data_IF_369210543971
#
_entry.id   IF_369210543971
#
_cell.length_a   1.000
_cell.length_b   1.000
_cell.length_c   1.000
_cell.angle_alpha   90.00
_cell.angle_beta   90.00
_cell.angle_gamma   90.00
#
_symmetry.space_group_name_H-M   'P 1'
#
loop_
_entity.id
_entity.type
_entity.pdbx_description
1 polymer ?
#
# COMPACT_ATOMS: atom_id res chain seq x y z
N UNK A 1 21.05 18.97 16.08
CA UNK A 1 20.55 19.69 14.91
C UNK A 1 18.63 19.46 15.09
N UNK A 2 18.08 18.80 16.33
CA UNK A 2 16.94 18.49 15.99
C UNK A 2 16.43 20.32 16.22
N UNK A 3 16.42 20.65 17.21
CA UNK A 3 16.50 22.38 17.55
C UNK A 3 17.25 23.35 16.55
N UNK A 4 16.24 23.87 15.88
CA UNK A 4 16.84 24.86 14.63
C UNK A 4 17.61 26.00 15.12
N UNK A 5 17.72 26.46 16.14
CA UNK A 5 17.54 27.62 16.61
C UNK A 5 19.34 27.54 16.99
N UNK A 6 20.09 28.66 15.56
CA UNK A 6 21.00 28.60 16.31
C UNK A 6 22.09 27.63 15.32
N UNK A 7 22.02 27.18 14.29
CA UNK A 7 22.55 25.77 13.97
C UNK A 7 22.42 25.85 11.96
N UNK A 8 22.27 27.01 11.88
CA UNK A 8 22.84 27.52 10.47
C UNK A 8 24.04 26.98 9.62
N UNK A 9 25.32 27.18 10.42
CA UNK A 9 26.40 26.56 9.52
C UNK A 9 26.65 24.68 9.86
N UNK A 10 25.36 24.31 10.62
CA UNK A 10 25.24 22.73 10.13
C UNK A 10 24.72 22.28 9.19
N UNK A 11 23.65 23.44 8.40
CA UNK A 11 23.00 23.42 7.80
C UNK A 11 22.98 23.66 6.12
N UNK A 12 24.26 23.95 5.95
CA UNK A 12 24.81 23.98 4.94
C UNK A 12 25.04 23.14 4.08
N UNK A 13 25.25 22.90 2.78
CA UNK A 13 26.12 22.18 1.38
C UNK A 13 27.28 21.27 1.87
N UNK A 14 28.26 22.34 2.61
CA UNK A 14 29.63 22.30 3.06
C UNK A 14 29.37 21.19 4.62
N UNK A 15 28.51 21.45 5.57
CA UNK A 15 28.27 20.15 6.04
C UNK A 15 27.75 19.46 5.94
N UNK A 16 26.49 19.28 4.94
CA UNK A 16 26.01 17.96 4.45
C UNK A 16 27.17 16.91 3.82
N UNK A 17 28.16 17.36 2.79
CA UNK A 17 28.79 16.78 2.25
C UNK A 17 30.00 16.27 3.06
N UNK A 18 30.34 16.70 4.11
CA UNK A 18 31.47 16.67 5.56
C UNK A 18 30.76 15.15 5.99
N UNK A 19 29.27 15.24 6.38
CA UNK A 19 28.16 14.11 7.01
C UNK A 19 28.22 13.26 5.98
N UNK A 20 28.30 13.25 4.48
CA UNK A 20 28.29 12.31 3.94
C UNK A 20 29.37 11.06 3.77
N UNK A 21 30.85 11.88 3.65
CA UNK A 21 31.82 11.68 3.54
C UNK A 21 32.36 11.51 4.88
N UNK A 22 32.34 11.06 5.92
CA UNK A 22 31.81 10.93 7.47
C UNK A 22 31.26 9.55 7.33
N UNK A 23 30.25 9.31 6.81
CA UNK A 23 29.47 8.16 6.69
C UNK A 23 30.27 7.35 6.04
N UNK A 24 30.73 7.56 5.00
CA UNK A 24 31.25 6.54 3.93
C UNK A 24 32.58 6.04 4.18
N UNK A 25 33.65 6.64 5.06
CA UNK A 25 34.79 6.77 5.34
C UNK A 25 35.16 6.25 6.92
N UNK A 26 34.22 6.58 7.79
CA UNK A 26 34.28 6.19 8.95
C UNK A 26 35.07 4.84 9.31
N UNK A 27 35.70 4.47 10.57
CA UNK A 27 35.99 3.43 10.57
C UNK A 27 35.20 2.53 11.50
N UNK A 28 34.72 3.32 12.57
CA UNK A 28 33.61 3.25 13.27
C UNK A 28 32.43 3.59 12.82
N UNK A 29 31.39 1.92 13.25
CA UNK A 29 30.08 2.37 13.00
C UNK A 29 29.31 3.25 13.74
N UNK A 30 29.30 3.29 15.09
CA UNK A 30 28.96 4.62 15.58
C UNK A 30 28.82 5.71 15.14
N UNK A 31 30.26 6.65 14.63
CA UNK A 31 30.37 7.56 13.76
C UNK A 31 29.83 7.66 12.28
N UNK A 32 29.78 6.40 11.71
CA UNK A 32 28.84 6.47 10.54
C UNK A 32 27.54 6.63 10.48
N UNK A 33 26.89 6.20 11.42
CA UNK A 33 25.65 6.48 11.92
C UNK A 33 25.20 7.78 12.33
N UNK A 34 26.01 8.35 12.84
CA UNK A 34 25.70 9.36 13.37
C UNK A 34 25.80 10.37 12.25
N UNK A 35 27.15 10.23 11.77
CA UNK A 35 26.76 11.55 10.71
C UNK A 35 25.65 11.14 9.41
N UNK A 36 25.47 9.91 9.16
CA UNK A 36 24.01 10.15 8.53
C UNK A 36 22.64 10.62 9.11
N UNK A 37 22.56 10.62 10.31
CA UNK A 37 21.57 11.25 11.64
C UNK A 37 21.75 12.87 11.42
N UNK A 38 23.39 13.07 11.49
CA UNK A 38 22.95 14.92 10.88
C UNK A 38 22.74 15.20 9.84
N UNK A 39 23.11 14.60 8.68
CA UNK A 39 22.80 14.37 7.01
C UNK A 39 21.52 14.22 6.82
N UNK A 40 20.42 13.28 7.50
CA UNK A 40 18.64 13.45 7.40
C UNK A 40 18.25 14.54 8.16
N UNK A 41 18.93 15.53 9.31
CA UNK A 41 18.49 16.73 10.09
C UNK A 41 18.85 18.01 8.89
N UNK A 42 19.58 17.37 8.16
CA UNK A 42 19.73 18.55 7.17
C UNK A 42 19.36 18.49 5.90
N UNK A 43 18.63 17.65 5.10
CA UNK A 43 17.39 18.06 4.25
C UNK A 43 16.30 17.93 4.59
N UNK A 44 15.53 17.34 5.88
CA UNK A 44 14.02 17.49 6.50
C UNK A 44 13.48 18.38 5.93
N UNK A 45 12.69 18.69 5.75
CA UNK A 45 11.51 19.94 5.40
C UNK A 45 12.43 20.84 5.04
N UNK A 46 13.16 20.82 3.98
CA UNK A 46 13.95 21.52 3.27
C UNK A 46 14.03 21.38 2.05
N UNK A 47 12.89 21.78 1.30
CA UNK A 47 12.94 21.60 -0.37
C UNK A 47 13.81 22.44 -1.36
N UNK A 48 13.70 23.33 -0.97
CA UNK A 48 14.50 24.35 -1.88
C UNK A 48 16.25 24.01 -1.15
N UNK A 49 16.69 23.55 -0.28
CA UNK A 49 18.30 22.68 0.18
C UNK A 49 18.73 22.10 -0.90
N UNK A 50 17.51 20.91 -0.88
CA UNK A 50 17.01 19.62 -1.83
C UNK A 50 17.77 20.09 -3.75
N UNK A 51 17.34 21.00 -3.78
CA UNK A 51 17.91 21.40 -4.91
C UNK A 51 18.81 22.10 -5.27
N UNK A 52 19.42 22.67 -4.44
CA UNK A 52 21.06 22.78 -4.28
C UNK A 52 21.79 21.39 -4.37
N UNK A 53 21.79 20.82 -3.23
CA UNK A 53 22.09 18.96 -3.48
C UNK A 53 22.14 18.69 -4.72
N UNK A 54 20.83 18.43 -5.59
CA UNK A 54 21.18 17.86 -6.51
C UNK A 54 21.53 18.26 -7.16
N UNK A 55 22.17 19.48 -7.31
CA UNK A 55 23.15 20.41 -8.62
C UNK A 55 24.63 19.60 -8.06
N UNK A 56 24.78 18.70 -7.29
CA UNK A 56 26.36 18.65 -6.52
C UNK A 56 26.36 17.11 -6.85
N UNK A 57 27.87 16.76 -6.87
CA UNK A 57 27.66 15.19 -6.82
C UNK A 57 27.64 15.09 -5.68
N UNK A 58 27.07 15.71 -4.69
CA UNK A 58 26.91 15.19 -3.03
C UNK A 58 25.73 14.12 -3.37
N UNK A 59 24.86 14.51 -3.89
CA UNK A 59 23.42 13.58 -4.20
C UNK A 59 23.37 12.48 -4.52
N UNK A 60 24.42 12.01 -5.55
CA UNK A 60 24.99 10.45 -6.06
C UNK A 60 26.15 9.95 -4.81
N UNK A 61 26.64 11.02 -4.37
CA UNK A 61 27.43 9.96 -2.75
C UNK A 61 26.57 10.07 -2.13
N UNK A 62 25.13 10.35 -1.49
CA UNK A 62 24.47 9.68 -0.63
C UNK A 62 23.66 8.53 -1.08
N UNK A 63 23.51 8.18 -2.29
CA UNK A 63 22.97 6.87 -3.19
C UNK A 63 24.00 5.93 -3.05
N UNK A 64 25.28 6.11 -3.22
CA UNK A 64 26.59 5.45 -3.23
C UNK A 64 26.64 4.78 -1.70
N UNK A 65 26.52 5.49 -0.51
CA UNK A 65 26.48 5.03 0.57
C UNK A 65 25.56 3.79 0.45
N UNK A 66 24.47 3.79 -0.44
CA UNK A 66 23.21 2.07 -0.27
C UNK A 66 24.23 0.68 -0.73
N UNK A 67 25.36 1.25 -1.29
CA UNK A 67 26.37 0.52 -1.92
C UNK A 67 27.32 -0.76 -0.80
N UNK A 68 27.78 0.40 0.28
CA UNK A 68 28.87 -0.71 1.32
C UNK A 68 28.20 -0.98 1.82
N UNK A 69 29.45 -2.14 2.34
CA UNK A 69 29.16 -3.36 2.99
C UNK A 69 29.30 -2.59 4.61
N UNK A 70 27.41 -2.30 5.00
CA UNK A 70 27.40 -1.67 6.62
C UNK A 70 26.21 -2.25 7.20
N UNK A 71 25.96 -2.30 8.23
CA UNK A 71 25.02 -3.12 9.17
C UNK A 71 23.78 -2.52 8.29
N UNK A 72 22.47 -3.54 8.35
CA UNK A 72 21.04 -2.82 8.52
C UNK A 72 20.57 -1.84 8.83
N UNK A 73 21.31 -1.68 10.10
CA UNK A 73 20.75 0.00 10.69
C UNK A 73 21.18 1.17 9.81
N UNK A 74 22.19 0.91 9.70
CA UNK A 74 22.92 2.22 8.46
C UNK A 74 22.38 2.26 7.59
N UNK A 75 21.97 1.08 6.38
CA UNK A 75 21.18 1.47 5.14
C UNK A 75 19.39 1.67 5.50
N UNK A 76 19.04 1.18 6.86
CA UNK A 76 18.14 1.92 6.96
C UNK A 76 17.72 3.79 7.04
N UNK A 77 18.95 4.11 7.66
CA UNK A 77 18.86 5.27 7.69
C UNK A 77 19.63 6.34 6.37
N UNK A 78 20.26 5.52 5.37
CA UNK A 78 20.70 5.69 4.23
C UNK A 78 19.08 5.88 3.31
N UNK A 79 18.16 5.42 3.90
CA UNK A 79 16.83 5.21 2.74
C UNK A 79 16.30 6.44 3.55
N UNK A 80 16.18 6.41 4.67
CA UNK A 80 15.44 7.62 6.00
C UNK A 80 15.99 9.14 4.79
N UNK A 81 17.16 8.81 4.66
CA UNK A 81 17.97 10.14 3.88
C UNK A 81 17.21 10.61 2.63
N UNK A 82 16.83 9.61 1.80
CA UNK A 82 17.18 9.74 0.63
C UNK A 82 15.42 9.69 0.81
N UNK A 83 14.67 8.93 1.55
CA UNK A 83 13.06 9.70 1.46
C UNK A 83 12.56 10.96 1.73
N UNK A 84 13.46 11.19 3.16
CA UNK A 84 13.72 12.91 2.86
C UNK A 84 13.53 14.02 2.32
N UNK A 85 14.36 13.84 0.94
CA UNK A 85 14.77 14.38 0.00
C UNK A 85 13.15 14.21 -0.80
N UNK A 86 12.98 13.59 -1.37
CA UNK A 86 12.34 13.01 -2.39
C UNK A 86 10.06 13.68 -1.92
N UNK A 87 10.47 14.54 -1.12
CA UNK A 87 9.68 15.76 -1.04
C UNK A 87 10.25 16.56 -2.58
N UNK A 88 11.01 16.44 -3.33
CA UNK A 88 11.51 17.31 -4.16
C UNK A 88 11.36 16.36 -5.28
N UNK A 89 10.16 16.51 -6.31
CA UNK A 89 10.02 15.55 -7.51
C UNK A 89 11.21 15.36 -8.39
N UNK A 90 12.58 16.39 -8.51
CA UNK A 90 13.79 16.12 -9.26
C UNK A 90 14.70 14.65 -8.41
N UNK A 91 14.21 14.90 -6.86
CA UNK A 91 15.11 13.67 -5.93
C UNK A 91 14.70 12.24 -6.49
N UNK A 92 13.45 12.28 -6.58
CA UNK A 92 12.78 11.28 -7.41
C UNK A 92 13.37 10.38 -8.86
N UNK A 93 12.92 11.60 -9.44
CA UNK A 93 13.42 11.08 -10.53
C UNK A 93 14.87 11.06 -10.75
N UNK A 94 16.23 11.49 -10.26
CA UNK A 94 17.66 11.28 -10.01
C UNK A 94 17.69 10.12 -9.30
N UNK A 95 17.03 9.17 -8.43
CA UNK A 95 17.29 7.85 -7.87
C UNK A 95 16.46 7.14 -9.07
N UNK A 96 15.06 7.16 -9.26
CA UNK A 96 14.39 6.13 -9.49
C UNK A 96 14.96 5.97 -11.13
N UNK A 97 14.88 6.91 -12.06
CA UNK A 97 15.86 6.91 -13.29
C UNK A 97 17.15 6.72 -13.60
N UNK A 98 17.83 8.04 -12.93
CA UNK A 98 19.30 8.33 -13.51
C UNK A 98 20.57 7.09 -12.84
N UNK A 99 19.69 6.74 -10.99
CA UNK A 99 20.96 5.80 -10.23
C UNK A 99 20.04 4.82 -10.19
N UNK A 100 19.42 4.16 -11.22
CA UNK A 100 18.65 2.86 -11.32
C UNK A 100 17.85 2.71 -10.05
N UNK A 101 17.47 3.28 -9.21
CA UNK A 101 16.91 3.02 -8.02
C UNK A 101 16.15 1.62 -7.94
N UNK A 102 15.35 1.00 -8.45
CA UNK A 102 14.80 0.11 -8.65
C UNK A 102 15.58 -1.55 -8.94
N UNK A 103 16.40 -1.34 -9.06
CA UNK A 103 17.97 -2.39 -9.17
C UNK A 103 18.40 -3.00 -8.08
N UNK A 104 18.61 -1.60 -7.23
CA UNK A 104 19.03 -1.62 -5.64
C UNK A 104 17.68 -1.87 -4.65
N UNK A 105 16.73 -1.28 -4.89
CA UNK A 105 15.52 -1.32 -4.17
C UNK A 105 15.25 -3.10 -3.58
N UNK A 106 14.88 -3.16 -5.10
CA UNK A 106 14.39 -4.95 -5.52
C UNK A 106 14.58 -5.78 -4.67
N UNK A 107 16.27 -6.34 -5.51
CA UNK A 107 16.90 -7.25 -4.51
C UNK A 107 17.84 -6.51 -3.49
N UNK A 108 17.64 -6.14 -2.94
CA UNK A 108 17.86 -5.37 -1.50
C UNK A 108 16.10 -6.04 -0.38
N UNK A 109 15.54 -5.50 -0.85
CA UNK A 109 13.89 -6.07 -0.21
C UNK A 109 14.02 -7.56 -0.08
N UNK A 110 14.05 -8.02 -1.15
CA UNK A 110 13.76 -9.64 -1.64
C UNK A 110 15.46 -9.86 -0.18
N UNK A 111 16.61 -9.45 -0.10
CA UNK A 111 17.60 -10.33 0.90
C UNK A 111 17.24 -9.94 1.90
N UNK A 112 16.35 -8.88 2.45
CA UNK A 112 16.41 -8.75 3.68
C UNK A 112 15.02 -9.60 3.71
N UNK A 113 13.77 -10.02 3.65
CA UNK A 113 13.26 -11.52 3.81
C UNK A 113 13.47 -12.40 3.57
N UNK A 114 14.73 -12.82 3.40
CA UNK A 114 15.13 -14.39 3.28
C UNK A 114 16.40 -14.46 4.54
N UNK A 115 16.41 -15.44 4.87
CA UNK A 115 15.42 -16.29 5.01
C UNK A 115 14.07 -15.73 5.96
N UNK A 116 12.90 -16.69 5.91
CA UNK A 116 11.61 -15.85 6.33
C UNK A 116 11.40 -16.05 8.22
N UNK A 117 12.27 -17.00 8.33
CA UNK A 117 12.03 -17.17 10.01
C UNK A 117 13.36 -16.39 10.55
N UNK A 118 13.92 -15.82 9.98
CA UNK A 118 15.32 -14.70 10.39
C UNK A 118 14.43 -13.49 10.11
N UNK A 119 14.07 -13.18 9.34
CA UNK A 119 13.55 -11.89 9.10
C UNK A 119 11.93 -11.65 10.02
N UNK A 120 11.37 -12.63 10.46
CA UNK A 120 10.39 -12.35 11.52
C UNK A 120 10.77 -11.98 12.58
N UNK A 121 11.98 -12.23 13.40
CA UNK A 121 12.57 -12.02 14.26
C UNK A 121 13.65 -11.00 14.52
N UNK A 122 14.11 -10.27 13.46
CA UNK A 122 15.16 -9.35 13.00
C UNK A 122 14.54 -7.75 12.83
N UNK A 123 14.96 -7.27 13.71
CA UNK A 123 13.81 -5.82 14.10
C UNK A 123 14.59 -4.65 12.70
N UNK A 124 16.32 -5.16 12.46
CA UNK A 124 16.79 -4.17 11.86
C UNK A 124 16.04 -4.86 9.86
N UNK A 125 16.54 -5.93 9.73
CA UNK A 125 16.08 -6.22 8.83
C UNK A 125 14.84 -5.44 8.30
N UNK A 126 13.58 -6.00 9.46
CA UNK A 126 12.11 -4.91 9.01
C UNK A 126 12.47 -3.96 9.01
N UNK A 127 12.64 -3.28 10.06
CA UNK A 127 13.17 -1.90 9.64
C UNK A 127 13.84 -1.27 8.16
N UNK A 128 14.60 -1.86 7.61
CA UNK A 128 15.42 -1.72 6.16
C UNK A 128 13.94 -1.76 5.10
N UNK A 129 13.51 -3.01 5.38
CA UNK A 129 12.44 -3.45 4.49
C UNK A 129 11.56 -2.75 4.42
N UNK A 130 11.01 -1.91 5.75
CA UNK A 130 9.71 -1.30 5.69
C UNK A 130 10.65 0.08 5.07
N UNK A 131 11.58 0.98 5.36
CA UNK A 131 11.56 1.93 4.38
C UNK A 131 11.68 1.78 2.99
N UNK A 132 12.35 0.98 2.48
CA UNK A 132 12.62 0.26 1.10
C UNK A 132 11.02 0.16 0.54
N UNK A 133 10.00 -0.34 0.88
CA UNK A 133 8.53 0.05 1.01
C UNK A 133 7.92 0.63 0.52
N UNK A 134 8.40 2.35 1.37
CA UNK A 134 8.27 3.76 1.15
C UNK A 134 8.92 4.01 -0.28
N UNK A 135 9.79 3.59 -0.12
CA UNK A 135 10.15 4.35 -1.66
C UNK A 135 10.02 3.44 -2.94
N UNK A 136 9.26 2.02 -2.87
CA UNK A 136 8.77 1.58 -3.57
C UNK A 136 7.04 2.45 -3.73
N UNK A 137 6.68 2.38 -3.10
CA UNK A 137 5.53 3.35 -2.91
C UNK A 137 5.79 4.78 -3.52
N UNK A 138 6.30 5.68 -3.08
CA UNK A 138 7.07 6.21 -3.95
C UNK A 138 7.45 6.49 -5.27
N UNK A 139 8.20 5.34 -5.78
CA UNK A 139 8.36 5.25 -7.03
C UNK A 139 6.89 4.61 -7.96
N UNK A 140 6.65 3.93 -7.43
CA UNK A 140 4.89 3.29 -8.01
C UNK A 140 3.88 4.88 -8.00
N UNK A 141 3.83 5.69 -7.26
CA UNK A 141 3.30 6.65 -7.38
C UNK A 141 3.70 7.57 -8.69
N UNK A 142 4.89 7.43 -9.31
CA UNK A 142 5.05 7.73 -11.05
C UNK A 142 3.93 6.79 -12.31
N UNK A 143 3.66 5.52 -11.43
CA UNK A 143 2.65 4.99 -12.34
C UNK A 143 1.21 5.28 -11.84
N UNK A 144 1.03 6.10 -11.15
CA UNK A 144 -0.54 6.40 -10.54
C UNK A 144 -1.12 7.62 -11.75
N UNK A 145 -1.75 7.69 -12.60
CA UNK A 145 -2.44 8.17 -14.11
C UNK A 145 -1.41 7.92 -15.04
N UNK A 146 -0.13 7.20 -14.96
CA UNK A 146 0.16 6.99 -16.24
C UNK A 146 -0.21 6.32 -17.44
N UNK A 147 -0.40 6.88 -18.54
CA UNK A 147 -0.71 6.60 -19.76
C UNK A 147 -0.57 5.85 -20.51
N UNK A 148 1.09 5.39 -20.11
CA UNK A 148 2.19 4.59 -20.10
C UNK A 148 3.20 4.01 -19.15
N UNK A 149 2.60 2.94 -19.04
CA UNK A 149 4.05 2.36 -17.91
C UNK A 149 5.55 2.62 -18.58
N UNK A 150 6.95 2.97 -17.76
CA UNK A 150 7.86 3.42 -18.44
C UNK A 150 8.54 2.06 -19.07
N UNK A 151 9.29 2.00 -20.40
CA UNK A 151 9.40 0.81 -20.98
C UNK A 151 10.16 0.05 -20.78
N UNK A 152 11.20 0.44 -19.44
CA UNK A 152 12.08 -0.44 -18.84
C UNK A 152 11.10 -1.49 -17.04
N UNK A 153 10.01 -0.76 -17.45
CA UNK A 153 8.81 -1.43 -15.89
C UNK A 153 9.06 -2.76 -16.33
N UNK A 154 8.44 -3.42 -17.75
CA UNK A 154 8.65 -4.68 -17.88
C UNK A 154 9.57 -5.82 -17.32
N UNK A 155 10.86 -5.08 -17.09
CA UNK A 155 11.60 -5.97 -16.45
C UNK A 155 11.82 -5.86 -14.85
N UNK A 156 10.89 -4.95 -14.08
CA UNK A 156 11.14 -4.72 -13.04
C UNK A 156 9.63 -4.81 -12.14
N UNK A 157 8.31 -4.95 -12.94
CA UNK A 157 7.45 -4.73 -12.46
C UNK A 157 7.25 -6.67 -11.94
N UNK A 158 7.53 -7.53 -12.80
CA UNK A 158 6.78 -8.67 -12.10
C UNK A 158 7.72 -9.02 -10.67
N UNK A 159 9.31 -8.61 -10.73
CA UNK A 159 9.94 -8.73 -9.93
C UNK A 159 8.95 -8.11 -8.48
N UNK A 160 8.72 -6.84 -8.55
CA UNK A 160 7.93 -5.90 -7.87
C UNK A 160 6.79 -7.01 -7.30
N UNK A 161 5.76 -7.47 -8.30
CA UNK A 161 4.22 -7.61 -8.06
C UNK A 161 4.93 -8.73 -6.89
N UNK A 162 5.85 -9.95 -7.33
CA UNK A 162 6.06 -10.74 -6.84
C UNK A 162 6.75 -10.92 -5.90
N UNK A 163 7.70 -9.83 -5.10
CA UNK A 163 7.92 -9.08 -4.29
C UNK A 163 6.37 -8.82 -3.14
N UNK A 164 6.03 -7.95 -3.53
CA UNK A 164 4.86 -7.57 -3.06
C UNK A 164 3.40 -8.54 -2.22
N UNK A 165 3.73 -9.59 -3.22
CA UNK A 165 2.84 -10.47 -2.97
C UNK A 165 3.35 -11.44 -1.95
N UNK A 166 4.83 -11.47 -1.79
CA UNK A 166 5.49 -12.78 -0.53
C UNK A 166 5.35 -11.98 0.63
N UNK A 167 5.24 -10.12 0.67
CA UNK A 167 5.55 -9.72 1.70
C UNK A 167 4.16 -9.86 2.01
N UNK A 168 2.66 -9.97 1.57
CA UNK A 168 1.83 -10.24 1.94
C UNK A 168 1.37 -11.85 2.46
N UNK A 169 1.98 -12.74 2.12
CA UNK A 169 1.93 -13.72 2.03
C UNK A 169 2.90 -14.00 3.37
N UNK A 170 3.54 -13.15 4.15
CA UNK A 170 4.63 -13.60 5.21
C UNK A 170 3.21 -13.83 6.53
N UNK A 171 3.57 -14.73 7.53
CA UNK A 171 2.84 -14.57 8.73
C UNK A 171 2.27 -13.25 9.48
N UNK A 172 1.06 -13.47 9.45
CA UNK A 172 0.15 -11.88 10.25
C UNK A 172 0.38 -12.37 11.57
N UNK A 173 1.87 -11.28 12.30
CA UNK A 173 1.72 -10.95 13.36
C UNK A 173 2.00 -10.02 13.37
N UNK A 174 2.09 -8.91 15.28
CA UNK A 174 2.34 -7.45 15.03
C UNK A 174 4.03 -7.03 14.76
N UNK A 175 4.59 -8.22 14.59
CA UNK A 175 6.14 -7.60 14.44
C UNK A 175 6.00 -6.79 13.20
N UNK A 176 5.58 -7.82 12.36
CA UNK A 176 5.30 -7.14 10.65
C UNK A 176 4.02 -6.61 10.28
N UNK A 177 3.43 -5.98 10.84
CA UNK A 177 2.07 -4.87 10.70
C UNK A 177 2.48 -4.24 9.79
N UNK A 178 3.53 -3.17 10.72
CA UNK A 178 3.70 -2.00 9.81
C UNK A 178 4.61 -1.84 8.79
N UNK A 179 4.91 -2.97 8.01
CA UNK A 179 6.19 -3.23 7.10
C UNK A 179 4.79 -3.92 6.62
N UNK A 180 3.66 -4.71 6.28
CA UNK A 180 2.73 -5.30 5.53
C UNK A 180 1.68 -4.21 5.21
N UNK A 181 1.72 -3.31 6.64
CA UNK A 181 0.46 -2.04 5.77
C UNK A 181 1.40 -0.88 4.86
N UNK A 182 2.98 -1.02 4.70
CA UNK A 182 3.29 -0.14 3.74
C UNK A 182 3.04 -1.20 2.09
N UNK A 183 3.17 -2.52 1.95
CA UNK A 183 2.51 -3.01 1.30
C UNK A 183 1.36 -2.78 0.72
N UNK A 184 0.89 -2.56 1.16
CA UNK A 184 -0.58 -1.92 1.47
C UNK A 184 -0.76 -0.69 0.88
N UNK A 185 -0.15 0.05 1.20
CA UNK A 185 0.27 1.19 0.65
C UNK A 185 0.30 1.01 -0.68
N UNK A 186 1.89 0.34 -0.96
CA UNK A 186 1.72 0.24 -2.78
C UNK A 186 0.60 -0.34 -3.53
N UNK A 187 0.61 -1.29 -3.07
CA UNK A 187 -1.45 -1.85 -3.87
C UNK A 187 -2.21 -0.72 -3.62
N UNK A 188 -2.23 0.16 -3.11
CA UNK A 188 -3.22 1.30 -3.34
C UNK A 188 -3.14 2.07 -4.62
N UNK A 189 -2.03 2.26 -5.39
CA UNK A 189 -1.36 2.52 -6.44
C UNK A 189 -0.76 1.94 -7.65
N UNK A 190 -1.12 0.13 -7.71
CA UNK A 190 -1.23 -0.66 -8.56
C UNK A 190 -2.56 -0.41 -9.17
N UNK A 191 -2.73 0.77 -10.60
CA UNK A 191 -4.08 0.39 -10.61
C UNK A 191 -3.86 0.01 -12.65
N UNK A 192 -3.05 -0.35 -12.75
CA UNK A 192 -2.57 -0.69 -14.24
C UNK A 192 -2.84 -2.37 -14.36
N UNK A 193 -3.78 -2.32 -15.29
CA UNK A 193 -4.21 -3.92 -15.39
C UNK A 193 -2.58 -4.92 -15.51
N UNK A 194 -1.85 -4.63 -16.78
CA UNK A 194 -0.65 -5.57 -16.45
C UNK A 194 0.32 -5.45 -15.22
N UNK A 195 0.19 -4.89 -14.00
CA UNK A 195 0.92 -4.94 -12.82
C UNK A 195 -0.39 -6.01 -12.09
N UNK A 196 -1.81 -5.44 -11.99
CA UNK A 196 -2.67 -6.58 -11.10
C UNK A 196 -2.50 -7.88 -12.08
N UNK A 197 -2.73 -8.23 -13.26
CA UNK A 197 -2.26 -9.18 -13.75
C UNK A 197 -1.52 -9.84 -13.48
N UNK A 198 -0.07 -9.57 -13.24
CA UNK A 198 1.24 -10.25 -12.76
C UNK A 198 0.98 -10.38 -10.93
N UNK A 199 0.29 -9.13 -10.16
CA UNK A 199 0.54 -9.60 -8.65
C UNK A 199 -0.73 -10.43 -8.72
N UNK A 200 -1.70 -10.59 -9.53
CA UNK A 200 -2.40 -12.04 -9.38
C UNK A 200 -1.72 -13.70 -9.65
N UNK A 201 -1.44 -13.30 -10.75
CA UNK A 201 -0.54 -14.85 -10.89
C UNK A 201 0.35 -14.84 -10.04
N UNK A 202 1.13 -14.20 -9.02
CA UNK A 202 1.68 -14.89 -7.74
C UNK A 202 0.70 -14.80 -6.74
N UNK A 203 -0.41 -14.87 -7.00
CA UNK A 203 -1.04 -15.29 -5.34
C UNK A 203 -1.48 -14.10 -4.72
N UNK A 204 -1.30 -13.42 -5.05
CA UNK A 204 -1.42 -11.90 -4.27
C UNK A 204 -2.77 -11.50 -3.57
N UNK A 205 -3.77 -12.10 -4.47
CA UNK A 205 -5.18 -11.78 -4.00
C UNK A 205 -5.45 -12.55 -2.82
N UNK A 206 -5.35 -13.80 -2.82
CA UNK A 206 -5.70 -14.19 -1.63
C UNK A 206 -4.69 -14.19 -0.68
N UNK A 207 -3.62 -13.58 -0.26
CA UNK A 207 -2.62 -12.76 0.39
C UNK A 207 -3.21 -11.58 0.91
N UNK A 208 -3.64 -10.53 -0.06
CA UNK A 208 -3.98 -9.40 0.69
C UNK A 208 -5.48 -9.60 0.86
N UNK A 209 -6.15 -10.35 0.93
CA UNK A 209 -7.30 -10.82 1.64
C UNK A 209 -7.24 -11.47 2.88
N UNK A 210 -6.49 -12.67 3.18
CA UNK A 210 -5.58 -12.77 4.62
C UNK A 210 -5.47 -11.68 5.48
N UNK A 211 -4.73 -10.71 4.77
CA UNK A 211 -3.89 -9.25 5.69
C UNK A 211 -5.28 -8.36 6.07
N UNK A 212 -6.44 -8.33 5.26
CA UNK A 212 -7.01 -7.36 5.45
C UNK A 212 -8.13 -7.75 6.78
N UNK A 213 -8.05 -9.16 6.36
CA UNK A 213 -8.54 -10.01 7.67
C UNK A 213 -7.84 -9.77 8.89
N UNK A 214 -7.12 -10.02 8.76
CA UNK A 214 -6.32 -9.32 10.17
C UNK A 214 -6.07 -7.79 10.59
N UNK A 215 -6.02 -7.23 9.47
CA UNK A 215 -6.52 -5.40 9.71
C UNK A 215 -7.67 -5.50 10.33
N UNK A 216 -8.48 -6.03 10.02
CA UNK A 216 -9.66 -5.37 10.34
C UNK A 216 -10.16 -6.50 11.65
N UNK A 217 -9.51 -7.62 11.95
CA UNK A 217 -9.38 -7.79 13.07
C UNK A 217 -8.63 -7.01 14.74
N UNK A 218 -7.33 -6.58 14.17
CA UNK A 218 -6.98 -5.66 15.22
C UNK A 218 -7.77 -4.09 15.17
N UNK A 219 -8.23 -3.63 14.19
CA UNK A 219 -9.13 -2.16 14.57
C UNK A 219 -10.32 -3.04 15.17
N UNK A 220 -11.62 -4.32 15.14
CA UNK A 220 -12.65 -4.23 15.51
C UNK A 220 -12.87 -5.05 15.99
N UNK A 221 -11.94 -6.15 16.78
CA UNK A 221 -11.89 -6.62 17.36
C UNK A 221 -10.85 -6.94 18.72
N UNK A 222 -9.69 -6.33 18.70
CA UNK A 222 -8.80 -6.12 19.26
C UNK A 222 -8.54 -4.78 19.86
N UNK A 223 -9.20 -3.60 18.80
CA UNK A 223 -8.83 -2.23 18.82
C UNK A 223 -7.96 -1.27 19.08
N UNK A 224 -6.33 -1.99 18.71
CA UNK A 224 -5.29 -1.97 19.21
C UNK A 224 -4.47 -1.14 17.67
N UNK A 225 -5.75 -0.62 16.86
CA UNK A 225 -5.41 -0.03 15.65
C UNK A 225 -6.26 0.73 15.28
N UNK A 226 -6.22 2.12 14.51
CA UNK A 226 -7.37 3.31 13.83
C UNK A 226 -7.64 2.28 12.97
N UNK A 227 -9.40 2.88 12.67
CA UNK A 227 -9.72 2.37 11.02
C UNK A 227 -9.38 2.94 9.88
N UNK A 228 -8.29 4.00 9.97
CA UNK A 228 -7.96 4.37 8.84
C UNK A 228 -6.66 3.73 8.08
N UNK A 229 -6.75 2.58 8.90
CA UNK A 229 -5.25 1.61 8.53
C UNK A 229 -5.90 1.07 7.29
N UNK A 230 -7.15 0.57 7.24
CA UNK A 230 -7.66 -0.75 6.65
C UNK A 230 -8.35 0.03 5.39
N UNK A 231 -8.60 1.74 4.81
CA UNK A 231 -8.50 2.08 3.85
C UNK A 231 -7.46 1.76 2.64
N UNK A 232 -6.15 2.31 2.56
CA UNK A 232 -5.40 1.76 1.37
C UNK A 232 -5.31 0.31 1.21
N UNK A 233 -5.57 -0.58 1.86
CA UNK A 233 -5.97 -2.09 1.52
C UNK A 233 -7.63 -1.70 1.46
N UNK A 234 -8.65 -1.88 1.39
CA UNK A 234 -9.89 -2.10 0.81
C UNK A 234 -9.73 -1.00 -0.60
N UNK A 235 -8.89 0.13 -0.99
CA UNK A 235 -8.85 0.41 -2.14
C UNK A 235 -7.73 -0.32 -2.82
N UNK A 236 -6.65 -0.97 -2.53
CA UNK A 236 -6.24 -1.78 -3.49
C UNK A 236 -6.92 -3.27 -3.36
N UNK A 237 -7.75 -3.76 -2.77
CA UNK A 237 -8.60 -4.63 -3.34
C UNK A 237 -9.42 -4.18 -4.07
N UNK A 238 -10.22 -3.46 -4.47
CA UNK A 238 -11.20 -2.35 -4.97
C UNK A 238 -10.43 -2.23 -6.64
N UNK A 239 -8.77 -2.17 -6.32
CA UNK A 239 -8.38 -2.23 -7.89
C UNK A 239 -8.14 -3.25 -8.63
N UNK A 240 -8.41 -4.31 -7.57
CA UNK A 240 -7.88 -5.60 -7.80
C UNK A 240 -9.02 -5.99 -8.77
N UNK A 241 -10.42 -6.08 -8.09
CA UNK A 241 -11.58 -6.01 -8.16
C UNK A 241 -12.09 -5.52 -9.60
N UNK A 242 -11.52 -4.52 -10.31
CA UNK A 242 -12.19 -3.60 -10.95
C UNK A 242 -11.26 -3.72 -12.68
N UNK A 243 -9.66 -4.22 -12.45
CA UNK A 243 -9.08 -4.01 -12.71
C UNK A 243 -8.65 -5.93 -13.85
N UNK A 244 -8.98 -7.16 -12.56
CA UNK A 244 -9.26 -8.04 -12.76
C UNK A 244 -10.15 -8.92 -12.84
N UNK A 245 -10.70 -10.04 -13.52
CA UNK A 245 -11.70 -10.83 -13.65
C UNK A 245 -11.36 -11.99 -12.68
N UNK A 246 -10.38 -12.38 -12.76
CA UNK A 246 -9.64 -13.65 -11.41
C UNK A 246 -9.66 -12.99 -10.26
N UNK A 247 -9.24 -12.09 -10.23
CA UNK A 247 -9.39 -11.49 -8.72
C UNK A 247 -10.65 -10.80 -8.31
N UNK A 248 -11.64 -10.21 -8.86
CA UNK A 248 -12.89 -10.10 -8.75
C UNK A 248 -13.13 -11.11 -8.32
N UNK A 249 -13.77 -12.43 -9.11
CA UNK A 249 -14.07 -13.48 -8.74
C UNK A 249 -13.44 -14.07 -7.07
N UNK A 250 -12.19 -14.33 -6.98
CA UNK A 250 -11.64 -14.37 -5.73
C UNK A 250 -12.18 -13.39 -4.77
N UNK A 251 -11.99 -12.12 -4.84
CA UNK A 251 -12.47 -11.41 -3.83
C UNK A 251 -14.03 -11.87 -3.81
N UNK A 252 -14.78 -11.61 -4.81
CA UNK A 252 -16.15 -12.10 -4.29
C UNK A 252 -16.22 -13.00 -3.54
N UNK A 253 -16.42 -14.10 -3.71
CA UNK A 253 -16.04 -15.61 -3.16
C UNK A 253 -15.40 -14.98 -1.53
N UNK A 254 -14.54 -14.84 -1.40
CA UNK A 254 -14.06 -14.27 0.16
C UNK A 254 -14.95 -13.23 0.58
N UNK A 255 -15.33 -12.56 0.36
CA UNK A 255 -16.04 -11.42 1.17
C UNK A 255 -17.36 -11.83 1.40
N UNK A 256 -18.03 -12.83 0.44
CA UNK A 256 -19.49 -13.39 0.51
C UNK A 256 -19.54 -14.43 1.14
N UNK A 257 -18.51 -15.20 0.96
CA UNK A 257 -18.41 -17.02 2.02
C UNK A 257 -19.53 -17.14 2.68
N UNK A 258 -19.79 -16.15 3.64
CA UNK A 258 -19.83 -16.11 5.06
C UNK A 258 -21.68 -15.77 4.87
N UNK A 259 -22.52 -16.46 3.46
CA UNK A 259 -24.19 -16.59 3.51
C UNK A 259 -24.68 -17.94 3.66
N UNK A 260 -25.54 -17.59 5.12
CA UNK A 260 -26.44 -18.48 5.48
C UNK A 260 -27.01 -19.86 4.40
N UNK A 261 -26.65 -21.22 4.62
CA UNK A 261 -26.76 -21.97 3.91
C UNK A 261 -28.27 -21.93 3.33
N UNK A 262 -28.64 -21.27 2.15
CA UNK A 262 -30.42 -21.12 2.39
C UNK A 262 -30.53 -19.88 1.11
N UNK A 263 -29.69 -18.95 1.23
CA UNK A 263 -29.45 -17.66 0.35
C UNK A 263 -29.01 -17.76 -1.58
N UNK A 264 -30.05 -18.99 -1.76
CA UNK A 264 -29.67 -19.56 -3.10
C UNK A 264 -30.10 -18.66 -4.23
N UNK A 265 -30.54 -17.50 -4.05
CA UNK A 265 -31.07 -16.63 -5.32
C UNK A 265 -30.12 -15.76 -5.77
N UNK A 266 -28.73 -15.75 -5.23
CA UNK A 266 -27.51 -14.97 -6.23
C UNK A 266 -26.67 -15.82 -7.33
N UNK A 267 -26.65 -17.07 -7.28
CA UNK A 267 -26.36 -18.22 -8.84
C UNK A 267 -27.27 -17.61 -9.80
N UNK A 268 -28.51 -17.81 -9.54
CA UNK A 268 -29.99 -17.50 -10.39
C UNK A 268 -29.49 -15.88 -11.02
N UNK A 269 -29.51 -15.05 -10.08
CA UNK A 269 -29.23 -13.58 -10.60
C UNK A 269 -27.48 -13.34 -11.70
N UNK A 270 -26.58 -14.06 -10.84
CA UNK A 270 -25.57 -14.09 -12.27
C UNK A 270 -25.32 -14.78 -12.93
N UNK A 271 -25.87 -15.65 -13.25
CA UNK A 271 -26.11 -16.63 -14.68
C UNK A 271 -27.42 -15.58 -15.78
N UNK A 272 -27.69 -14.41 -15.26
CA UNK A 272 -28.27 -13.70 -16.14
C UNK A 272 -27.55 -13.33 -17.24
N UNK A 273 -27.58 -13.34 -18.90
CA UNK A 273 -26.91 -12.22 -19.78
C UNK A 273 -26.23 -11.35 -19.49
N UNK A 274 -25.28 -10.37 -19.46
CA UNK A 274 -24.95 -8.72 -19.09
C UNK A 274 -26.21 -7.92 -19.48
N UNK A 275 -26.64 -7.57 -18.95
CA UNK A 275 -28.22 -6.86 -18.84
C UNK A 275 -27.77 -5.35 -20.19
N UNK A 276 -27.61 -5.60 -21.52
CA UNK A 276 -27.65 -4.48 -22.39
C UNK A 276 -28.93 -4.05 -22.03
N UNK A 277 -28.63 -2.88 -21.43
CA UNK A 277 -29.87 -1.55 -21.65
C UNK A 277 -31.44 -2.25 -20.89
N UNK A 278 -31.87 -3.21 -20.13
CA UNK A 278 -32.84 -3.93 -19.73
C UNK A 278 -33.21 -3.03 -18.13
N UNK A 279 -34.15 -2.14 -17.97
CA UNK A 279 -34.33 -1.64 -17.08
C UNK A 279 -34.79 -2.83 -16.13
N UNK A 280 -34.73 -2.75 -14.63
CA UNK A 280 -35.16 -3.89 -13.89
C UNK A 280 -36.29 -2.97 -12.85
N UNK A 281 -37.71 -2.99 -13.76
CA UNK A 281 -38.49 -2.72 -12.59
C UNK A 281 -38.76 -3.60 -11.03
N UNK A 282 -38.00 -3.83 -10.56
CA UNK A 282 -38.37 -4.03 -8.78
C UNK A 282 -38.04 -2.60 -8.38
N UNK A 283 -39.07 -1.57 -7.94
CA UNK A 283 -38.86 -0.65 -7.31
C UNK A 283 -37.76 -0.85 -6.04
N UNK A 284 -36.60 -0.19 -5.63
CA UNK A 284 -36.02 -0.42 -4.36
C UNK A 284 -37.01 -0.22 -3.21
N UNK A 285 -38.24 0.17 -3.44
CA UNK A 285 -39.04 0.35 -2.03
C UNK A 285 -39.94 -1.39 -1.57
N UNK A 286 -39.53 -2.09 -2.67
CA UNK A 286 -40.02 -3.53 -2.37
C UNK A 286 -38.68 -4.37 -1.40
N UNK A 287 -37.86 -4.16 -1.81
CA UNK A 287 -36.45 -4.47 -1.25
C UNK A 287 -36.88 -4.57 0.82
N UNK A 288 -36.80 -6.19 1.22
CA UNK A 288 -36.58 -6.11 2.35
C UNK A 288 -35.60 -4.95 3.13
N UNK A 289 -36.32 -4.64 4.05
CA UNK A 289 -36.06 -3.71 4.83
C UNK A 289 -34.78 -4.36 6.02
N UNK A 290 -35.12 -5.57 6.25
CA UNK A 290 -34.32 -6.46 7.29
C UNK A 290 -32.95 -6.44 6.71
N UNK A 291 -31.91 -6.35 7.26
CA UNK A 291 -30.29 -6.99 7.06
C UNK A 291 -30.48 -7.97 6.77
N UNK A 292 -29.72 -8.59 5.77
CA UNK A 292 -29.38 -10.22 5.80
C UNK A 292 -28.63 -10.86 7.02
N UNK A 293 -29.14 -11.99 7.14
CA UNK A 293 -28.48 -12.57 8.52
C UNK A 293 -26.92 -12.95 7.95
N UNK A 294 -26.08 -11.74 8.24
CA UNK A 294 -24.85 -11.94 8.33
C UNK A 294 -24.06 -13.08 9.12
N UNK A 295 -23.37 -13.62 8.57
CA UNK A 295 -22.63 -14.94 9.86
C UNK A 295 -21.54 -13.77 10.77
N UNK A 296 -21.53 -13.67 12.15
CA UNK A 296 -21.24 -12.86 12.87
C UNK A 296 -19.34 -13.35 13.22
N UNK A 297 -18.74 -12.60 12.83
CA UNK A 297 -17.10 -12.12 12.67
C UNK A 297 -16.68 -12.48 11.12
N UNK A 298 -17.63 -12.54 10.41
CA UNK A 298 -17.20 -12.87 8.80
C UNK A 298 -16.92 -11.39 8.37
N UNK A 299 -16.14 -11.90 6.95
CA UNK A 299 -15.64 -10.52 6.47
C UNK A 299 -16.26 -9.42 5.76
N UNK A 300 -17.94 -10.42 5.48
CA UNK A 300 -18.88 -9.41 4.83
C UNK A 300 -19.45 -8.98 6.05
N UNK A 301 -19.52 -9.51 6.71
CA UNK A 301 -20.12 -8.42 8.37
C UNK A 301 -19.59 -7.54 8.77
N UNK A 302 -18.23 -7.54 8.74
CA UNK A 302 -17.09 -6.87 8.95
C UNK A 302 -17.10 -5.06 8.00
N UNK A 303 -17.36 -5.71 6.86
CA UNK A 303 -16.80 -4.41 5.49
C UNK A 303 -18.89 -4.09 5.53
N UNK A 304 -19.64 -4.54 5.93
CA UNK A 304 -20.61 -3.80 6.20
C UNK A 304 -20.85 -2.71 6.96
N UNK A 305 -19.97 -3.18 8.44
CA UNK A 305 -20.05 -2.16 9.58
C UNK A 305 -19.00 -1.52 9.55
N UNK A 306 -18.43 -1.20 8.31
CA UNK A 306 -17.69 -0.24 7.98
C UNK A 306 -18.36 1.00 6.66
N UNK A 307 -19.22 0.14 6.30
CA UNK A 307 -19.92 1.10 5.69
C UNK A 307 -21.05 2.23 6.58
N UNK A 308 -20.55 2.41 8.16
CA UNK A 308 -21.73 3.42 8.87
C UNK A 308 -20.66 3.88 9.79
N UNK A 309 -19.35 3.60 9.41
CA UNK A 309 -17.59 4.34 9.90
C UNK A 309 -18.06 5.42 10.46
N UNK A 310 -17.62 6.33 11.27
CA UNK A 310 -17.47 7.58 11.48
C UNK A 310 -16.04 8.29 10.14
N UNK A 311 -15.28 7.54 10.30
CA UNK A 311 -14.18 7.59 9.48
C UNK A 311 -14.94 7.64 7.95
N UNK A 312 -14.96 9.06 7.19
CA UNK A 312 -15.97 9.29 5.83
C UNK A 312 -14.82 8.51 4.33
N UNK A 313 -13.72 8.50 4.79
CA UNK A 313 -13.02 8.11 3.65
C UNK A 313 -12.95 6.25 3.79
N UNK A 314 -13.10 5.33 5.24
CA UNK A 314 -12.85 4.12 4.83
C UNK A 314 -14.60 3.88 4.53
N UNK A 315 -15.68 4.20 4.95
CA UNK A 315 -17.22 4.19 4.72
C UNK A 315 -17.41 4.33 2.81
N UNK A 316 -16.35 4.87 2.12
CA UNK A 316 -16.72 5.58 1.23
C UNK A 316 -16.39 4.35 0.43
N UNK A 317 -14.70 4.20 0.67
CA UNK A 317 -13.89 3.01 0.04
C UNK A 317 -14.40 1.64 0.15
N UNK A 318 -15.39 1.08 1.36
CA UNK A 318 -15.70 -0.09 1.52
C UNK A 318 -17.26 0.00 1.22
N UNK A 319 -18.31 0.94 0.65
CA UNK A 319 -18.99 1.13 -0.23
C UNK A 319 -19.20 0.92 -1.60
N UNK A 320 -18.23 1.73 -1.76
CA UNK A 320 -17.61 1.25 -3.48
C UNK A 320 -16.95 0.32 -3.83
N UNK A 321 -16.11 -0.53 -3.01
CA UNK A 321 -15.75 -1.62 -3.29
C UNK A 321 -16.62 -3.04 -3.66
N UNK A 322 -17.91 -3.08 -2.47
CA UNK A 322 -18.83 -3.74 -1.93
C UNK A 322 -19.77 -3.48 -2.87
N UNK A 323 -20.58 -2.34 -3.94
CA UNK A 323 -20.75 -2.28 -4.90
C UNK A 323 -19.98 -2.75 -6.09
N UNK A 324 -18.73 -2.44 -6.57
CA UNK A 324 -17.75 -3.16 -7.68
C UNK A 324 -18.35 -4.63 -7.42
N UNK A 325 -17.79 -5.10 -6.04
CA UNK A 325 -18.38 -6.80 -6.22
C UNK A 325 -19.48 -7.07 -6.76
N UNK A 326 -21.08 -6.52 -6.11
CA UNK A 326 -22.18 -6.59 -6.78
C UNK A 326 -22.33 -6.02 -8.29
N UNK A 327 -21.52 -6.12 -9.04
CA UNK A 327 -21.46 -5.92 -10.88
C UNK A 327 -21.92 -4.76 -10.56
N UNK A 328 -21.89 -3.32 -9.58
CA UNK A 328 -22.43 -2.18 -9.79
C UNK A 328 -24.53 -2.07 -9.86
N UNK A 329 -24.54 -3.23 -9.49
CA UNK A 329 -26.15 -3.54 -9.44
C UNK A 329 -26.31 -3.12 -8.09
N UNK A 330 -27.94 -1.91 -7.99
CA UNK A 330 -28.17 -1.30 -6.69
C UNK A 330 -28.97 -2.58 -5.88
N UNK A 331 -29.65 -3.41 -7.03
CA UNK A 331 -30.65 -4.46 -6.00
C UNK A 331 -29.51 -5.22 -5.58
N UNK A 332 -28.50 -5.65 -5.99
CA UNK A 332 -27.84 -6.66 -5.47
C UNK A 332 -27.36 -6.62 -4.71
N UNK A 333 -26.46 -5.28 -4.60
CA UNK A 333 -26.11 -4.43 -3.54
C UNK A 333 -26.91 -3.96 -2.37
N UNK A 334 -27.99 -3.73 -2.38
CA UNK A 334 -28.70 -3.23 -1.68
C UNK A 334 -29.39 -4.63 -0.75
N UNK A 335 -29.45 -5.93 -1.63
CA UNK A 335 -29.69 -7.32 -0.57
C UNK A 335 -28.21 -7.77 0.17
N UNK A 336 -27.22 -7.75 -0.94
CA UNK A 336 -25.76 -7.78 0.24
C UNK A 336 -25.46 -6.90 1.58
N UNK A 337 -26.26 -5.81 1.31
CA UNK A 337 -25.36 -4.81 2.83
C UNK A 337 -27.10 -4.42 3.96
N UNK A 338 -27.85 -4.65 2.80
CA UNK A 338 -29.21 -3.92 3.65
C UNK A 338 -29.20 -2.51 3.12
N UNK A 339 -30.90 -2.03 2.66
CA UNK A 339 -30.73 -0.77 2.62
C UNK A 339 -30.37 0.38 3.19
N UNK A 340 -30.40 0.62 4.63
CA UNK A 340 -29.72 1.09 5.65
C UNK A 340 -28.56 1.60 5.32
N UNK A 341 -27.33 0.41 5.24
CA UNK A 341 -25.85 1.02 4.97
C UNK A 341 -26.09 1.20 3.10
N UNK A 342 -26.56 0.88 2.23
CA UNK A 342 -26.76 1.34 0.80
C UNK A 342 -27.18 2.19 0.50
N UNK A 343 -28.28 2.90 1.07
CA UNK A 343 -28.27 4.44 1.38
C UNK A 343 -27.65 5.56 0.88
N UNK A 344 -26.64 5.24 1.19
CA UNK A 344 -25.76 6.76 1.35
C UNK A 344 -24.70 6.82 -0.17
N UNK A 345 -24.41 5.69 -0.27
CA UNK A 345 -23.61 5.84 -1.65
C UNK A 345 -24.84 5.94 -2.53
N UNK A 346 -25.86 4.95 -3.04
CA UNK A 346 -26.73 4.78 -3.37
C UNK A 346 -27.18 6.70 -4.09
N UNK A 347 -27.64 7.11 -3.08
CA UNK A 347 -27.67 8.41 -3.12
C UNK A 347 -26.61 9.48 -4.11
N UNK A 348 -25.53 9.25 -3.82
CA UNK A 348 -24.33 10.03 -4.10
C UNK A 348 -23.93 9.25 -5.95
N UNK A 349 -24.32 8.07 -6.02
CA UNK A 349 -24.35 7.57 -7.31
C UNK A 349 -25.55 8.21 -8.73
N UNK A 350 -26.45 8.48 -7.62
CA UNK A 350 -28.02 9.56 -8.23
C UNK A 350 -28.94 8.15 -8.93
N UNK A 351 -28.91 6.79 -7.97
CA UNK A 351 -29.73 5.86 -7.81
C UNK A 351 -31.25 6.02 -7.88
N UNK A 352 -31.27 6.61 -6.33
CA UNK A 352 -32.12 6.65 -5.77
C UNK A 352 -32.63 8.22 -5.30
#
# INVERSE_FOLDING_TARGET
>A
MRDRMHIDVLLSLEALELFVRLAEHAADEPAALEAIKCAINSVIARPAFVAAVLATPTYDHIFHLTTLARPFEFHTLVWKLLLATFEHPAAIERVERTLHGYACVLPTLAYCMQPTELFLKDVDRIALATELLKVLYVFASTWQNATHLPPDIDSTADSAMALLSSTLALPNTQSVLDFKLQAANVLLIVQYPALVDRFVAHDGVKHAVAFVEYAIMKVRVEKTQEPSIVTPLVIGLHQLAKNNAHGFETLKRAIFAGRAPGDSTSLAVANAPPLTHAKPNLPLSQLPMSPPSLVKGSLHESMCAFMTSTNTDLKRCVSEFLFTLCHNNALEFTHCTGLGNAVALLRLKGIM
#
